data_IF_440300810502
#
_entry.id   IF_440300810502
#
_cell.length_a   1.000
_cell.length_b   1.000
_cell.length_c   1.000
_cell.angle_alpha   90.00
_cell.angle_beta   90.00
_cell.angle_gamma   90.00
#
_symmetry.space_group_name_H-M   'P 1'
#
loop_
_entity.id
_entity.type
_entity.pdbx_description
1 polymer ?
#
# COMPACT_ATOMS: atom_id res chain seq x y z
N UNK A 1 7.95 -16.37 -8.71
CA UNK A 1 6.65 -15.95 -8.50
C UNK A 1 6.21 -14.33 -7.61
N UNK A 2 5.77 -13.63 -8.37
CA UNK A 2 5.88 -12.44 -7.25
C UNK A 2 4.48 -11.99 -7.08
N UNK A 3 3.98 -11.03 -6.48
CA UNK A 3 2.46 -10.66 -5.78
C UNK A 3 2.42 -9.62 -5.61
N UNK A 4 2.04 -8.50 -5.93
CA UNK A 4 1.21 -7.16 -5.66
C UNK A 4 0.43 -6.96 -4.60
N UNK A 5 -0.05 -6.42 -3.95
CA UNK A 5 -1.25 -6.50 -3.04
C UNK A 5 -1.34 -5.23 -2.46
N UNK A 6 -2.20 -4.18 -2.86
CA UNK A 6 -2.43 -2.96 -1.47
C UNK A 6 -2.52 -3.55 -0.13
N UNK A 7 -1.91 -2.79 0.85
CA UNK A 7 -2.15 -3.02 2.12
C UNK A 7 -3.65 -3.07 2.37
N UNK A 8 -4.36 -2.65 2.06
CA UNK A 8 -5.93 -2.44 2.89
C UNK A 8 -6.21 -3.65 2.00
N UNK A 9 -6.10 -4.21 0.93
CA UNK A 9 -6.34 -5.46 -0.16
C UNK A 9 -6.29 -6.44 1.46
N UNK A 10 -5.19 -6.51 1.56
CA UNK A 10 -4.77 -7.44 2.43
C UNK A 10 -5.15 -7.75 4.03
N UNK A 11 -5.85 -6.65 4.27
CA UNK A 11 -6.58 -6.39 5.69
C UNK A 11 -8.02 -6.34 5.48
N UNK A 12 -8.69 -5.98 4.12
CA UNK A 12 -9.95 -6.39 3.99
C UNK A 12 -10.21 -8.06 4.14
N UNK A 13 -8.85 -8.81 3.23
CA UNK A 13 -9.02 -10.30 3.10
C UNK A 13 -8.76 -10.91 4.54
N UNK A 14 -8.21 -10.16 5.43
CA UNK A 14 -7.61 -11.12 6.55
C UNK A 14 -8.86 -10.84 7.61
N UNK A 15 -9.94 -9.78 7.51
CA UNK A 15 -11.10 -9.49 8.00
C UNK A 15 -12.52 -10.40 7.81
N UNK A 16 -12.16 -10.23 6.41
CA UNK A 16 -13.55 -11.03 5.72
C UNK A 16 -13.11 -12.55 5.85
N UNK A 17 -12.30 -12.84 6.52
CA UNK A 17 -12.06 -14.47 6.77
C UNK A 17 -11.30 -14.91 8.29
N UNK A 18 -11.69 -13.68 8.67
CA UNK A 18 -11.54 -14.31 10.79
C UNK A 18 -12.12 -15.05 11.17
N UNK A 19 -13.40 -15.36 10.47
CA UNK A 19 -14.33 -16.51 10.99
C UNK A 19 -14.17 -17.43 10.26
N UNK A 20 -13.53 -17.71 9.38
CA UNK A 20 -13.43 -19.02 8.39
C UNK A 20 -11.83 -19.23 8.56
N UNK A 21 -11.66 -20.67 8.22
CA UNK A 21 -10.20 -21.39 8.38
C UNK A 21 -9.28 -20.82 7.46
N UNK A 22 -9.77 -20.09 6.57
CA UNK A 22 -9.21 -19.36 5.13
C UNK A 22 -8.28 -18.45 5.58
N UNK A 23 -7.84 -17.67 6.69
CA UNK A 23 -6.92 -16.91 7.10
C UNK A 23 -6.02 -17.17 7.37
N UNK A 24 -5.90 -18.19 8.11
CA UNK A 24 -4.35 -18.79 8.03
C UNK A 24 -3.95 -19.24 7.01
N UNK A 25 -4.83 -19.78 5.77
CA UNK A 25 -4.02 -20.22 4.30
C UNK A 25 -3.47 -18.74 3.78
N UNK A 26 -4.33 -17.37 4.03
CA UNK A 26 -4.00 -16.40 2.66
C UNK A 26 -2.31 -15.94 4.16
N UNK A 27 -2.46 -15.71 5.40
CA UNK A 27 -1.15 -15.74 5.91
C UNK A 27 -0.21 -16.53 5.62
N UNK A 28 -0.37 -17.87 5.42
CA UNK A 28 0.45 -18.63 4.85
C UNK A 28 1.07 -18.33 3.32
N UNK A 29 0.06 -18.28 2.47
CA UNK A 29 0.32 -18.05 1.42
C UNK A 29 1.38 -16.66 1.34
N UNK A 30 0.62 -15.54 1.67
CA UNK A 30 1.59 -14.18 1.74
C UNK A 30 2.81 -14.23 2.30
N UNK A 31 3.31 -15.16 3.10
CA UNK A 31 4.60 -15.17 4.26
C UNK A 31 5.72 -16.24 3.33
N UNK A 32 4.99 -16.83 2.78
CA UNK A 32 5.89 -17.85 1.85
C UNK A 32 5.98 -17.37 -0.21
N UNK A 33 5.85 -16.06 -0.17
CA UNK A 33 5.87 -15.96 -1.66
C UNK A 33 7.10 -15.63 -1.78
N UNK A 34 7.94 -16.22 -2.82
CA UNK A 34 9.60 -15.40 -2.63
C UNK A 34 9.38 -14.04 -3.11
N UNK A 35 8.22 -13.05 -3.68
CA UNK A 35 8.61 -11.89 -3.51
C UNK A 35 7.00 -11.21 -3.35
N UNK A 36 7.24 -10.45 -2.26
CA UNK A 36 5.87 -9.71 -2.61
C UNK A 36 6.05 -8.15 -2.23
N UNK A 37 5.30 -7.48 -3.20
CA UNK A 37 5.11 -6.11 -3.28
C UNK A 37 3.76 -5.80 -2.27
N UNK A 38 4.32 -5.07 -1.39
CA UNK A 38 3.02 -4.38 -0.34
C UNK A 38 2.79 -2.80 -0.74
N UNK A 39 1.75 -2.57 -1.81
CA UNK A 39 1.71 -1.12 -2.42
C UNK A 39 0.65 -0.49 -1.37
N UNK A 40 1.21 0.98 -1.28
CA UNK A 40 0.37 1.75 -1.00
C UNK A 40 0.12 1.84 0.92
N UNK A 41 1.42 1.28 1.42
CA UNK A 41 0.93 1.63 2.68
C UNK A 41 0.63 3.14 3.32
N UNK A 42 -0.44 2.75 4.03
CA UNK A 42 -0.84 4.52 4.67
C UNK A 42 -0.93 3.95 6.63
N UNK A 43 -1.66 4.55 7.35
CA UNK A 43 -2.41 4.89 8.51
C UNK A 43 -4.33 4.36 8.13
N UNK A 44 -3.97 3.02 8.32
CA UNK A 44 -5.75 2.58 7.76
C UNK A 44 -6.04 2.69 8.95
N UNK A 45 -7.58 2.86 9.49
CA UNK A 45 -8.60 2.51 9.90
C UNK A 45 -9.24 0.81 10.35
N UNK A 46 -8.51 -0.07 10.35
CA UNK A 46 -8.87 -1.15 10.67
C UNK A 46 -8.72 -2.09 11.77
N UNK A 47 -8.63 -3.38 11.81
CA UNK A 47 -9.30 -3.78 13.39
C UNK A 47 -7.75 -4.39 14.14
N UNK A 48 -7.62 -4.50 14.92
CA UNK A 48 -6.80 -4.67 15.44
C UNK A 48 -5.93 -6.07 15.18
N UNK A 49 -7.20 -6.70 14.81
CA UNK A 49 -6.59 -8.40 14.76
C UNK A 49 -5.90 -8.10 12.84
N UNK A 50 -6.86 -7.67 12.10
CA UNK A 50 -5.80 -7.29 10.71
C UNK A 50 -4.36 -6.73 11.33
N UNK A 51 -4.54 -5.68 11.96
CA UNK A 51 -2.93 -5.12 12.04
C UNK A 51 -2.23 -6.38 12.59
N UNK A 52 -2.49 -6.99 13.47
CA UNK A 52 -1.78 -7.92 14.01
C UNK A 52 -0.99 -8.94 13.38
N UNK A 53 -2.38 -9.31 12.16
CA UNK A 53 -1.87 -10.41 10.95
C UNK A 53 -1.18 -9.79 9.87
N UNK A 54 -0.99 -8.85 9.53
CA UNK A 54 -0.49 -7.91 9.22
C UNK A 54 0.93 -7.85 9.45
N UNK A 55 1.34 -7.62 10.35
CA UNK A 55 2.72 -7.36 11.37
C UNK A 55 3.41 -8.99 11.42
N UNK A 56 2.64 -10.23 11.23
CA UNK A 56 2.70 -11.92 11.23
C UNK A 56 3.21 -11.86 10.65
N UNK A 57 2.94 -11.49 9.06
CA UNK A 57 3.19 -11.63 7.78
C UNK A 57 4.54 -11.39 7.91
N UNK A 58 4.53 -10.00 7.69
CA UNK A 58 5.57 -8.96 7.62
C UNK A 58 6.80 -9.35 8.96
N UNK A 59 6.84 -10.19 9.80
CA UNK A 59 7.37 -10.52 10.46
C UNK A 59 8.10 -11.78 10.14
N UNK A 60 7.16 -12.93 9.67
CA UNK A 60 7.53 -14.06 9.48
C UNK A 60 8.50 -13.95 7.92
N UNK A 61 8.39 -12.48 7.02
CA UNK A 61 8.86 -12.70 5.47
C UNK A 61 10.44 -12.70 6.19
N UNK A 62 10.68 -11.34 7.41
CA UNK A 62 11.67 -10.93 7.69
C UNK A 62 12.49 -12.20 8.00
N UNK A 63 12.30 -12.70 8.84
CA UNK A 63 12.67 -14.49 9.66
C UNK A 63 13.04 -15.42 8.80
N UNK A 64 12.33 -15.43 8.17
CA UNK A 64 12.63 -15.92 6.11
C UNK A 64 13.46 -15.60 5.60
N UNK A 65 14.19 -14.11 5.38
CA UNK A 65 14.78 -13.76 4.67
C UNK A 65 14.21 -13.78 3.13
N UNK A 66 13.00 -13.35 3.17
CA UNK A 66 11.82 -13.11 1.83
C UNK A 66 11.91 -12.12 1.42
N UNK A 67 12.54 -11.46 0.04
CA UNK A 67 12.29 -10.20 -0.57
C UNK A 67 10.99 -9.75 -0.31
N UNK A 68 10.91 -8.36 0.38
CA UNK A 68 10.05 -7.50 0.26
C UNK A 68 9.74 -6.20 0.01
N UNK A 69 9.11 -5.59 -1.14
CA UNK A 69 8.82 -4.75 -1.48
C UNK A 69 7.94 -3.28 -1.35
N UNK A 70 8.05 -2.75 -0.11
CA UNK A 70 7.06 -1.53 0.29
C UNK A 70 6.86 -0.02 -0.84
N UNK A 71 5.73 0.13 -0.74
CA UNK A 71 5.83 1.66 -1.52
C UNK A 71 4.69 2.16 -0.63
N UNK A 72 4.91 3.55 -0.43
CA UNK A 72 4.13 4.49 0.33
C UNK A 72 4.01 6.15 0.06
N UNK A 73 3.34 6.73 -0.05
CA UNK A 73 3.24 8.32 0.43
C UNK A 73 3.33 8.60 1.55
N UNK A 74 3.60 8.23 2.85
CA UNK A 74 4.21 8.68 4.09
C UNK A 74 5.58 8.88 4.06
N UNK A 75 5.99 10.27 4.14
CA UNK A 75 7.22 10.93 5.13
C UNK A 75 7.76 9.79 6.00
N UNK A 76 9.67 9.39 5.97
CA UNK A 76 10.35 8.75 7.29
C UNK A 76 9.23 9.31 8.42
N UNK A 77 9.81 10.68 8.51
CA UNK A 77 9.30 11.31 9.56
C UNK A 77 7.87 11.12 10.44
N UNK A 78 6.59 10.56 9.58
CA UNK A 78 5.37 10.42 9.73
C UNK A 78 5.86 8.79 10.22
N UNK A 79 6.65 7.79 9.53
CA UNK A 79 6.54 6.58 10.02
C UNK A 79 7.35 6.23 10.90
N UNK A 80 7.97 7.11 11.24
CA UNK A 80 8.72 7.26 12.80
C UNK A 80 8.20 8.06 13.78
N UNK A 81 7.18 8.26 13.53
CA UNK A 81 6.35 9.53 14.86
C UNK A 81 5.87 8.03 15.91
N UNK A 82 6.36 8.95 17.04
CA UNK A 82 5.88 7.79 18.26
C UNK A 82 4.74 7.90 18.88
N UNK A 83 3.88 8.97 18.20
CA UNK A 83 2.60 9.32 18.40
C UNK A 83 1.71 8.52 17.60
N UNK A 84 1.76 8.17 16.64
CA UNK A 84 1.18 6.93 15.63
C UNK A 84 0.87 6.04 16.46
N UNK A 85 -0.85 5.06 16.17
CA UNK A 85 -1.19 3.96 16.88
C UNK A 85 -0.16 2.99 17.23
N UNK A 86 0.39 2.11 18.01
CA UNK A 86 1.33 1.37 18.60
C UNK A 86 1.19 0.15 18.12
N UNK A 87 -0.16 -0.24 17.59
CA UNK A 87 0.17 -1.51 16.46
C UNK A 87 0.53 -1.10 15.08
N UNK A 88 0.21 0.35 14.67
CA UNK A 88 1.01 0.72 13.40
C UNK A 88 2.92 1.08 13.58
N UNK A 89 3.14 1.21 14.91
CA UNK A 89 4.26 2.05 15.18
C UNK A 89 5.78 0.51 15.41
N UNK A 90 4.61 -1.23 15.53
CA UNK A 90 5.28 -2.18 15.56
C UNK A 90 5.53 -2.72 13.85
N UNK A 91 4.65 -2.14 13.08
CA UNK A 91 4.44 -2.69 11.82
C UNK A 91 5.57 -2.15 11.19
N UNK A 92 5.98 -0.75 11.51
CA UNK A 92 6.58 0.65 10.48
C UNK A 92 8.27 0.38 10.83
N UNK A 93 8.43 -0.11 12.39
CA UNK A 93 9.42 -0.25 13.00
C UNK A 93 10.44 -1.74 12.40
N UNK A 94 9.55 -2.99 12.28
CA UNK A 94 9.63 -3.78 11.57
C UNK A 94 10.03 -3.65 9.71
N UNK A 95 9.14 -2.63 9.21
CA UNK A 95 9.68 -2.32 7.60
C UNK A 95 10.65 -2.08 7.71
N UNK A 96 11.18 -0.82 8.55
CA UNK A 96 12.34 -0.01 8.55
C UNK A 96 13.80 -0.70 9.31
N UNK A 97 13.54 -1.73 10.06
CA UNK A 97 14.65 -2.75 10.52
C UNK A 97 14.77 -3.46 8.65
N UNK A 98 13.93 -4.16 8.49
CA UNK A 98 14.18 -4.72 7.69
C UNK A 98 14.45 -4.85 5.98
N UNK A 99 14.50 -3.27 5.33
CA UNK A 99 14.51 -2.45 4.41
C UNK A 99 14.96 -1.17 4.04
N UNK A 100 15.49 -0.79 3.22
CA UNK A 100 16.07 0.42 2.79
C UNK A 100 15.09 1.44 2.18
N UNK A 101 15.21 2.76 2.88
CA UNK A 101 14.10 3.24 2.29
C UNK A 101 14.65 4.54 1.07
N UNK A 102 13.96 4.06 0.03
CA UNK A 102 15.11 4.86 -1.02
C UNK A 102 13.30 6.14 -1.44
N UNK A 103 13.78 7.08 -1.48
CA UNK A 103 12.94 8.73 -1.87
C UNK A 103 12.83 8.58 -3.43
N UNK A 104 11.77 8.81 -3.44
CA UNK A 104 11.44 8.71 -5.35
C UNK A 104 10.61 10.14 -5.53
N UNK A 105 11.71 11.27 -6.41
CA UNK A 105 10.78 12.08 -6.51
C UNK A 105 10.98 12.47 -8.20
N UNK A 106 10.08 13.04 -8.39
CA UNK A 106 9.99 13.87 -9.61
C UNK A 106 8.30 14.53 -9.67
N UNK A 107 8.07 14.82 -11.44
CA UNK A 107 6.76 15.46 -11.12
C UNK A 107 5.57 14.76 -10.94
N UNK A 108 4.41 15.05 -10.71
CA UNK A 108 3.40 13.76 -10.72
C UNK A 108 2.78 14.02 -12.12
N UNK A 109 2.63 12.59 -12.53
CA UNK A 109 1.96 12.26 -14.19
C UNK A 109 0.92 11.85 -13.99
N UNK A 110 0.23 12.22 -13.03
CA UNK A 110 -1.51 11.93 -12.87
C UNK A 110 -1.88 13.04 -13.12
N UNK A 111 -1.39 14.08 -12.18
CA UNK A 111 -1.63 15.90 -12.61
C UNK A 111 -1.25 16.38 -13.66
N UNK A 112 0.05 15.81 -13.93
CA UNK A 112 0.31 16.17 -15.53
C UNK A 112 -0.74 15.90 -17.14
N UNK A 113 -0.94 14.56 -16.60
CA UNK A 113 -2.30 14.01 -17.69
C UNK A 113 -3.69 14.59 -17.39
N UNK A 114 -4.05 15.03 -15.79
CA UNK A 114 -5.23 15.71 -15.79
C UNK A 114 -5.14 17.19 -16.50
N UNK A 115 -4.14 17.65 -16.08
CA UNK A 115 -3.87 19.52 -16.61
C UNK A 115 -4.05 19.23 -18.28
N UNK A 116 -3.70 18.49 -18.92
CA UNK A 116 -3.36 18.24 -20.78
C UNK A 116 -5.53 17.90 -20.67
N UNK A 117 -5.77 16.76 -19.61
CA UNK A 117 -7.19 16.52 -20.56
C UNK A 117 -8.34 17.79 -20.48
N UNK A 118 -7.74 18.44 -18.97
CA UNK A 118 -8.50 19.82 -19.00
C UNK A 118 -8.72 20.95 -19.67
N UNK A 119 -6.82 20.88 -20.48
CA UNK A 119 -6.60 21.59 -21.87
C UNK A 119 -7.06 21.25 -23.12
N UNK A 120 -7.17 20.22 -23.44
CA UNK A 120 -7.93 19.24 -24.19
C UNK A 120 -10.16 19.61 -24.32
N UNK A 121 -10.50 19.45 -22.70
CA UNK A 121 -11.69 19.50 -22.75
C UNK A 121 -12.03 20.79 -23.02
N UNK A 122 -11.04 22.28 -22.13
CA UNK A 122 -11.38 23.50 -22.64
C UNK A 122 -11.74 23.66 -24.07
N UNK A 123 -10.42 23.69 -25.16
CA UNK A 123 -10.81 23.59 -26.05
C UNK A 123 -11.75 23.16 -26.91
N UNK A 124 -11.95 21.94 -26.66
CA UNK A 124 -13.48 21.35 -27.39
C UNK A 124 -14.40 22.24 -26.99
N UNK A 125 -14.39 22.46 -25.69
CA UNK A 125 -15.80 23.22 -25.29
C UNK A 125 -15.74 25.06 -25.69
N UNK A 126 -14.78 25.77 -25.60
CA UNK A 126 -14.80 26.56 -26.02
C UNK A 126 -14.41 27.32 -27.57
N UNK A 127 -13.85 25.75 -28.41
CA UNK A 127 -13.54 26.24 -29.83
C UNK A 127 -14.56 25.50 -30.93
N UNK A 128 -14.63 24.23 -29.75
CA UNK A 128 -15.46 23.00 -30.96
C UNK A 128 -16.94 22.88 -30.49
N UNK A 129 -17.34 23.87 -30.00
CA UNK A 129 -18.43 23.63 -29.04
C UNK A 129 -19.83 24.27 -30.40
N UNK A 130 -19.15 24.61 -31.56
CA UNK A 130 -19.79 24.64 -32.67
C UNK A 130 -20.44 23.54 -33.15
N UNK A 131 -21.26 22.52 -31.87
CA UNK A 131 -21.56 21.18 -32.67
C UNK A 131 -23.15 22.30 -33.00
N UNK A 132 -23.07 22.62 -34.38
CA UNK A 132 -24.89 22.86 -35.05
C UNK A 132 -25.29 21.49 -35.14
N UNK A 133 -26.67 21.97 -34.18
CA UNK A 133 -27.26 20.88 -34.88
C UNK A 133 -27.45 19.82 -36.02
#
# INVERSE_FOLDING_TARGET
>A
RVKIMNLSQVMNQIQKSAFKLDSNEIISNLSNIPLLILDDLGIERDTSYAREQVYNIINSRYLKGRPTIFTTNLSLEIIQNPNIDLEYQRIYSRILEMTIPVKVTGEDFRRKIHQEKLRKYKELLLYGGGIDD
#
